data_IF_475153154484
#
_entry.id   IF_475153154484
#
_cell.length_a   1.000
_cell.length_b   1.000
_cell.length_c   1.000
_cell.angle_alpha   90.00
_cell.angle_beta   90.00
_cell.angle_gamma   90.00
#
_symmetry.space_group_name_H-M   'P 1'
#
loop_
_entity.id
_entity.type
_entity.pdbx_description
1 polymer ?
#
# COMPACT_ATOMS: atom_id res chain seq x y z
N UNK A 1 20.62 72.32 -6.22
CA UNK A 1 20.14 71.56 -6.96
C UNK A 1 18.81 71.35 -6.14
N UNK A 2 17.17 71.76 -6.60
CA UNK A 2 15.57 71.84 -6.02
C UNK A 2 15.45 70.51 -6.20
N UNK A 3 15.69 69.37 -5.77
CA UNK A 3 14.86 68.07 -5.96
C UNK A 3 13.51 68.07 -5.74
N UNK A 4 12.50 68.05 -6.42
CA UNK A 4 11.23 68.10 -6.68
C UNK A 4 10.64 66.93 -5.79
N UNK A 5 9.76 66.95 -4.78
CA UNK A 5 8.72 65.98 -3.92
C UNK A 5 7.78 65.13 -5.02
N UNK A 6 8.02 65.21 -6.34
CA UNK A 6 6.85 64.75 -7.12
C UNK A 6 7.96 63.85 -8.00
N UNK A 7 9.08 64.37 -8.04
CA UNK A 7 10.18 63.05 -8.73
C UNK A 7 10.43 62.17 -7.82
N UNK A 8 10.79 62.52 -6.10
CA UNK A 8 11.11 61.60 -5.25
C UNK A 8 9.51 60.26 -5.48
N UNK A 9 8.44 60.76 -5.38
CA UNK A 9 7.51 59.86 -5.47
C UNK A 9 7.74 58.79 -6.46
N UNK A 10 7.56 59.63 -7.68
CA UNK A 10 7.95 58.53 -8.90
C UNK A 10 9.04 57.36 -8.88
N UNK A 11 9.87 57.96 -8.17
CA UNK A 11 11.24 57.01 -7.87
C UNK A 11 11.07 55.80 -6.94
N UNK A 12 9.78 56.32 -5.73
CA UNK A 12 9.57 55.47 -4.97
C UNK A 12 8.94 54.47 -5.38
N UNK A 13 7.81 54.93 -6.17
CA UNK A 13 7.22 53.71 -7.10
C UNK A 13 7.32 52.90 -8.07
N UNK A 14 8.36 53.41 -8.23
CA UNK A 14 9.48 52.29 -9.35
C UNK A 14 10.28 51.43 -8.52
N UNK A 15 10.49 51.63 -7.59
CA UNK A 15 11.53 51.21 -6.96
C UNK A 15 10.64 49.86 -6.08
N UNK A 16 9.29 50.12 -5.85
CA UNK A 16 8.21 49.21 -5.08
C UNK A 16 7.60 48.41 -6.17
N UNK A 17 7.91 48.26 -7.58
CA UNK A 17 7.47 47.57 -8.63
C UNK A 17 8.66 46.30 -8.65
N UNK A 18 10.15 46.86 -8.38
CA UNK A 18 11.00 45.81 -8.68
C UNK A 18 10.54 44.35 -8.01
N UNK A 19 9.87 44.73 -7.25
CA UNK A 19 9.79 43.32 -5.98
C UNK A 19 9.64 41.73 -6.46
N UNK A 20 9.74 41.05 -7.42
CA UNK A 20 9.10 40.05 -7.73
C UNK A 20 10.43 39.45 -8.71
N UNK A 21 11.08 39.12 -8.42
CA UNK A 21 12.31 38.12 -8.74
C UNK A 21 11.57 37.01 -9.04
N UNK A 22 11.20 36.87 -9.78
CA UNK A 22 11.48 35.47 -10.92
C UNK A 22 11.06 34.14 -10.09
N UNK A 23 9.71 33.82 -9.60
CA UNK A 23 9.47 32.61 -8.98
C UNK A 23 10.66 31.55 -9.87
N UNK A 24 11.83 30.39 -9.43
CA UNK A 24 12.36 29.79 -9.29
C UNK A 24 11.68 28.72 -10.49
N UNK A 25 12.59 28.39 -11.91
CA UNK A 25 11.62 27.66 -12.49
C UNK A 25 11.65 26.08 -11.85
N UNK A 26 9.74 25.37 -12.17
CA UNK A 26 9.59 24.31 -11.35
C UNK A 26 10.87 23.10 -11.19
N UNK A 27 11.32 22.69 -10.47
CA UNK A 27 12.33 21.77 -10.16
C UNK A 27 11.31 21.30 -9.85
N UNK A 28 10.90 19.81 -10.68
CA UNK A 28 10.49 18.49 -10.69
C UNK A 28 11.74 17.65 -9.79
N UNK A 29 10.94 17.49 -8.45
CA UNK A 29 12.10 16.56 -7.50
C UNK A 29 11.27 15.24 -8.21
N UNK A 30 11.62 14.19 -7.54
CA UNK A 30 11.50 12.51 -7.63
C UNK A 30 11.55 12.34 -6.27
N UNK A 31 10.53 11.97 -5.84
CA UNK A 31 10.57 11.67 -4.12
C UNK A 31 9.87 10.22 -3.84
N UNK A 32 10.87 9.16 -3.54
CA UNK A 32 10.36 7.95 -3.19
C UNK A 32 8.93 8.23 -1.80
N UNK A 33 7.88 7.94 -1.88
CA UNK A 33 7.08 8.03 -1.05
C UNK A 33 6.96 6.52 -0.32
N UNK A 34 6.55 5.59 0.81
CA UNK A 34 6.45 4.76 1.20
C UNK A 34 5.04 4.47 1.00
N UNK A 35 4.70 3.62 0.25
CA UNK A 35 3.23 3.20 0.01
C UNK A 35 3.22 1.82 0.91
N UNK A 36 2.21 1.83 1.76
CA UNK A 36 2.14 0.43 2.25
C UNK A 36 1.10 -0.44 1.72
N UNK A 37 2.24 -1.59 1.33
CA UNK A 37 1.62 -2.82 0.53
C UNK A 37 1.41 -4.09 1.54
N UNK A 38 0.20 -4.63 1.50
CA UNK A 38 -0.34 -5.94 1.79
C UNK A 38 1.23 -6.79 2.40
N UNK A 39 1.21 -7.10 3.96
CA UNK A 39 2.51 -7.95 4.38
C UNK A 39 2.70 -9.03 3.80
N UNK A 40 1.33 -10.17 3.18
CA UNK A 40 1.10 -11.23 2.80
C UNK A 40 1.02 -11.11 1.33
N UNK A 41 2.12 -11.54 0.72
CA UNK A 41 2.47 -11.23 -0.88
C UNK A 41 2.00 -12.62 -1.43
N UNK A 42 1.66 -13.79 -0.75
CA UNK A 42 1.29 -14.69 -1.36
C UNK A 42 0.75 -15.57 -0.32
N UNK A 43 -0.48 -16.56 -0.87
CA UNK A 43 -1.08 -16.90 -0.39
C UNK A 43 -0.66 -18.90 -0.51
N UNK A 44 -0.59 -19.85 0.19
CA UNK A 44 -0.19 -21.18 -0.36
C UNK A 44 -1.47 -21.87 -0.65
N UNK A 45 -1.27 -22.67 -1.81
CA UNK A 45 -2.38 -23.29 -2.82
C UNK A 45 -3.38 -24.01 -1.44
N UNK A 46 -4.37 -23.22 -1.58
CA UNK A 46 -5.88 -24.47 -0.62
C UNK A 46 -5.40 -26.05 -1.24
N UNK A 47 -5.61 -26.72 -0.29
CA UNK A 47 -5.51 -28.33 -1.25
C UNK A 47 -6.55 -28.85 -1.26
N UNK A 48 -6.67 -29.47 -2.12
CA UNK A 48 -8.32 -30.01 -2.94
C UNK A 48 -7.96 -31.51 -2.00
N UNK A 49 -9.44 -31.15 -0.94
CA UNK A 49 -9.31 -32.07 0.41
C UNK A 49 -10.39 -33.29 -0.15
N UNK A 50 -10.55 -34.70 -0.18
CA UNK A 50 -11.53 -35.79 -0.06
C UNK A 50 -12.51 -35.34 0.42
N UNK A 51 -12.80 -35.04 1.55
CA UNK A 51 -13.86 -34.16 2.48
C UNK A 51 -15.02 -33.31 1.28
N UNK A 52 -14.08 -32.58 1.10
CA UNK A 52 -14.76 -31.30 -0.51
C UNK A 52 -15.61 -31.77 -1.23
N UNK A 53 -15.31 -33.16 -1.77
CA UNK A 53 -15.53 -33.84 -2.80
C UNK A 53 -16.71 -34.69 -2.75
N UNK A 54 -16.98 -34.94 -1.66
CA UNK A 54 -17.74 -35.87 -1.20
C UNK A 54 -19.28 -35.29 -1.55
N UNK A 55 -20.59 -35.90 -2.22
CA UNK A 55 -21.60 -35.89 -2.00
C UNK A 55 -22.16 -35.53 -0.69
N UNK A 56 -23.12 -34.39 -0.52
CA UNK A 56 -24.20 -34.10 0.85
C UNK A 56 -24.65 -35.22 1.53
N UNK A 57 -25.24 -36.09 0.48
CA UNK A 57 -25.95 -37.65 0.83
C UNK A 57 -25.03 -38.41 1.48
N UNK A 58 -23.27 -38.14 1.56
CA UNK A 58 -22.80 -39.33 1.61
C UNK A 58 -22.67 -40.10 3.31
N UNK A 59 -22.43 -40.85 3.52
CA UNK A 59 -22.84 -41.47 4.85
C UNK A 59 -21.71 -40.59 5.98
N UNK A 60 -22.20 -40.51 7.23
CA UNK A 60 -21.62 -40.31 8.24
C UNK A 60 -20.26 -41.19 8.29
N UNK A 61 -19.74 -42.04 8.21
CA UNK A 61 -18.78 -42.93 8.42
C UNK A 61 -17.77 -42.51 6.86
N UNK A 62 -18.50 -42.29 5.74
CA UNK A 62 -17.17 -42.01 4.57
C UNK A 62 -16.98 -40.38 5.06
N UNK A 63 -17.58 -39.44 5.64
CA UNK A 63 -17.41 -38.20 5.90
C UNK A 63 -16.16 -37.95 6.50
N UNK A 64 -16.08 -39.06 8.21
CA UNK A 64 -15.09 -38.67 8.90
C UNK A 64 -14.12 -39.68 8.50
N UNK A 65 -13.99 -40.23 7.69
CA UNK A 65 -13.12 -41.49 6.69
C UNK A 65 -12.25 -40.37 5.89
N UNK A 66 -12.83 -39.64 5.15
CA UNK A 66 -12.27 -38.57 4.17
C UNK A 66 -11.68 -37.60 5.27
N UNK A 67 -11.74 -36.74 6.09
CA UNK A 67 -11.63 -36.12 7.68
C UNK A 67 -10.10 -36.24 7.76
N UNK A 68 -10.10 -37.51 7.69
CA UNK A 68 -8.92 -37.95 8.61
C UNK A 68 -8.01 -38.52 8.18
N UNK A 69 -8.34 -38.58 6.56
CA UNK A 69 -7.13 -38.94 5.36
C UNK A 69 -6.91 -37.19 5.13
N UNK A 70 -7.78 -36.37 5.01
CA UNK A 70 -7.29 -34.69 4.93
C UNK A 70 -6.52 -34.28 6.35
N UNK A 71 -6.98 -34.78 7.42
CA UNK A 71 -6.09 -34.35 8.42
C UNK A 71 -4.75 -33.44 8.59
N UNK A 72 -4.02 -34.25 7.76
CA UNK A 72 -2.30 -33.99 7.88
C UNK A 72 -1.80 -33.26 6.97
N UNK A 73 -2.88 -32.88 5.58
CA UNK A 73 -2.67 -32.53 4.54
C UNK A 73 -3.61 -30.63 5.33
N UNK A 74 -4.31 -30.56 5.97
CA UNK A 74 -4.91 -29.35 6.42
C UNK A 74 -4.24 -28.83 7.39
N UNK A 75 -3.84 -29.69 8.41
CA UNK A 75 -2.36 -29.44 9.77
C UNK A 75 -1.41 -28.88 8.90
N UNK A 76 -0.88 -29.43 7.69
CA UNK A 76 0.00 -28.66 7.33
C UNK A 76 0.26 -27.53 6.66
N UNK A 77 -0.88 -27.28 5.53
CA UNK A 77 -1.47 -26.19 5.14
C UNK A 77 -1.93 -25.32 6.12
N UNK A 78 -2.56 -25.32 7.38
CA UNK A 78 -3.10 -24.10 8.10
C UNK A 78 -1.48 -23.86 8.79
N UNK A 79 -0.50 -24.32 9.19
CA UNK A 79 0.67 -24.18 9.80
C UNK A 79 1.53 -22.93 9.00
N UNK A 80 1.25 -23.07 7.90
CA UNK A 80 2.01 -22.37 6.37
C UNK A 80 1.09 -21.05 6.27
N UNK A 81 0.49 -21.37 6.65
CA UNK A 81 -0.67 -20.45 6.52
C UNK A 81 -0.56 -18.89 8.30
N UNK A 82 -0.32 -20.09 9.27
CA UNK A 82 0.24 -19.20 10.27
C UNK A 82 1.45 -18.80 10.34
N UNK A 83 2.35 -19.35 9.80
CA UNK A 83 3.73 -18.62 9.67
C UNK A 83 4.04 -17.56 8.63
N UNK A 84 3.35 -17.53 7.85
CA UNK A 84 2.59 -16.29 7.13
C UNK A 84 2.70 -15.32 7.88
N UNK A 85 0.96 -15.49 8.19
CA UNK A 85 0.74 -14.33 9.09
C UNK A 85 1.90 -13.78 10.66
N UNK A 86 2.47 -14.64 11.15
CA UNK A 86 3.41 -14.86 12.19
C UNK A 86 4.55 -13.78 11.52
N UNK A 87 5.14 -14.29 10.53
CA UNK A 87 6.01 -12.90 9.45
C UNK A 87 5.22 -11.82 9.16
N UNK A 88 4.54 -11.66 9.70
CA UNK A 88 3.56 -9.90 9.39
C UNK A 88 3.61 -8.85 10.57
N UNK A 89 3.91 -9.70 11.78
CA UNK A 89 4.22 -8.57 13.08
C UNK A 89 4.83 -8.19 13.34
#
# INVERSE_FOLDING_TARGET
MIVNLTTLAGVAALVLLTGCPSMPPSTTQTVQVPVAVPCVKAAPARPVYEFDQLPARASDGDKILALVRDWARYRKYTGELEAILAGCA
#
